data_IF_212970176114
#
_entry.id   IF_212970176114
#
_cell.length_a   1.000
_cell.length_b   1.000
_cell.length_c   1.000
_cell.angle_alpha   90.00
_cell.angle_beta   90.00
_cell.angle_gamma   90.00
#
_symmetry.space_group_name_H-M   'P 1'
#
loop_
_entity.id
_entity.type
_entity.pdbx_description
1 polymer ?
#
# COMPACT_ATOMS: atom_id res chain seq x y z
N UNK A 1 3.21 -3.95 -8.65
CA UNK A 1 4.15 -4.52 -7.33
C UNK A 1 4.33 -6.18 -8.22
N UNK A 2 5.09 -6.97 -8.06
CA UNK A 2 5.01 -8.04 -8.18
C UNK A 2 5.02 -9.15 -6.88
N UNK A 3 4.18 -10.19 -6.50
CA UNK A 3 3.74 -10.70 -5.27
C UNK A 3 5.35 -12.07 -5.71
N UNK A 4 6.38 -12.11 -5.41
CA UNK A 4 7.07 -13.64 -5.93
C UNK A 4 6.58 -14.86 -5.16
N UNK A 5 5.73 -14.54 -3.77
CA UNK A 5 5.16 -15.83 -3.37
C UNK A 5 4.17 -16.38 -4.13
N UNK A 6 3.30 -15.63 -4.51
CA UNK A 6 2.05 -16.28 -4.62
C UNK A 6 1.94 -16.24 -6.30
N UNK A 7 3.18 -15.46 -6.99
CA UNK A 7 3.55 -15.21 -8.64
C UNK A 7 1.94 -14.46 -8.90
N UNK A 8 1.20 -13.40 -8.23
CA UNK A 8 0.30 -12.65 -8.76
C UNK A 8 0.64 -10.98 -9.04
N UNK A 9 0.12 -10.12 -9.42
CA UNK A 9 -0.07 -8.26 -9.22
C UNK A 9 -0.33 -8.32 -7.81
N UNK A 10 -0.22 -7.42 -7.20
CA UNK A 10 -0.39 -6.99 -6.19
C UNK A 10 -1.70 -6.74 -5.74
N UNK A 11 -2.46 -6.26 -7.16
CA UNK A 11 -4.15 -6.05 -6.75
C UNK A 11 -4.94 -6.96 -6.86
N UNK A 12 -4.10 -8.40 -7.05
CA UNK A 12 -4.43 -10.00 -6.97
C UNK A 12 -3.91 -10.70 -6.07
N UNK A 13 -2.84 -10.37 -4.97
CA UNK A 13 -1.78 -10.55 -4.15
C UNK A 13 -3.03 -11.63 -3.13
N UNK A 14 -2.73 -12.84 -3.12
CA UNK A 14 -3.78 -13.75 -2.16
C UNK A 14 -2.93 -13.53 -1.05
N UNK A 15 -1.42 -13.70 -0.72
CA UNK A 15 -1.03 -13.94 0.54
C UNK A 15 -1.61 -13.02 1.91
N UNK A 16 -1.88 -13.98 2.58
CA UNK A 16 -2.28 -13.56 4.01
C UNK A 16 -1.12 -12.25 4.85
N UNK A 17 -0.22 -11.95 4.83
CA UNK A 17 0.84 -11.18 4.77
C UNK A 17 0.89 -9.87 4.30
N UNK A 18 0.11 -9.63 3.12
CA UNK A 18 0.18 -8.66 2.22
C UNK A 18 -0.14 -7.20 2.64
N UNK A 19 -0.97 -6.93 3.52
CA UNK A 19 -1.24 -5.87 4.35
C UNK A 19 -0.32 -5.82 5.23
N UNK A 20 0.57 -6.51 6.21
CA UNK A 20 1.47 -5.95 6.93
C UNK A 20 2.83 -5.43 6.42
N UNK A 21 3.01 -6.79 5.02
CA UNK A 21 4.27 -5.94 4.13
C UNK A 21 3.93 -4.90 3.47
N UNK A 22 2.50 -4.22 3.01
CA UNK A 22 2.53 -3.24 2.86
C UNK A 22 2.97 -1.74 3.45
N UNK A 23 2.78 -2.04 4.50
CA UNK A 23 2.42 -1.21 5.99
C UNK A 23 3.86 -1.20 6.95
N UNK A 24 4.81 -1.95 6.27
CA UNK A 24 5.95 -1.82 6.80
C UNK A 24 7.12 -1.25 5.62
N UNK A 25 6.46 -1.36 4.51
CA UNK A 25 7.20 -0.37 3.25
C UNK A 25 6.18 1.04 3.40
N UNK A 26 5.16 1.19 4.16
CA UNK A 26 4.89 2.57 3.93
C UNK A 26 5.75 3.69 5.15
N UNK A 27 6.21 2.70 5.75
CA UNK A 27 7.11 3.23 7.03
C UNK A 27 8.84 3.64 6.14
N UNK A 28 8.73 3.39 5.22
CA UNK A 28 10.72 3.12 4.32
C UNK A 28 10.65 4.33 3.74
N UNK A 29 11.68 5.10 4.10
CA UNK A 29 12.59 6.49 3.39
C UNK A 29 12.49 5.86 2.07
N UNK A 30 12.64 5.04 1.20
CA UNK A 30 13.13 4.82 0.49
C UNK A 30 12.65 4.51 -0.67
N UNK A 31 11.48 4.55 -0.50
CA UNK A 31 10.01 4.01 -1.66
C UNK A 31 9.04 4.85 -1.31
N UNK A 32 8.43 6.11 -2.13
CA UNK A 32 7.29 6.80 -2.13
C UNK A 32 6.32 6.10 -2.97
N UNK A 33 5.52 5.34 -2.32
CA UNK A 33 4.25 4.81 -2.38
C UNK A 33 2.96 5.79 -2.25
N UNK A 34 2.22 5.49 -3.43
CA UNK A 34 0.79 6.26 -3.29
C UNK A 34 -0.18 5.24 -2.47
N UNK A 35 -0.84 6.34 -1.67
CA UNK A 35 -2.16 5.26 -0.47
C UNK A 35 -3.39 6.24 -0.50
N UNK A 36 -4.33 5.35 -0.35
CA UNK A 36 -5.62 5.86 -0.22
C UNK A 36 -5.36 6.34 1.51
N UNK A 37 -5.82 7.38 1.76
CA UNK A 37 -6.08 7.99 3.01
C UNK A 37 -7.40 7.39 4.31
N UNK A 38 -8.50 6.95 2.81
CA UNK A 38 -9.82 6.77 3.43
C UNK A 38 -9.19 5.29 3.45
N UNK A 39 -9.05 4.28 3.52
CA UNK A 39 -9.11 2.97 3.79
C UNK A 39 -7.82 2.41 4.04
N UNK A 40 -6.84 3.29 3.95
CA UNK A 40 -5.68 3.67 4.71
C UNK A 40 -4.69 2.07 3.93
N UNK A 41 -4.95 2.01 2.45
CA UNK A 41 -4.44 0.76 1.72
C UNK A 41 -3.17 1.19 1.08
N UNK A 42 -2.50 0.59 -0.13
CA UNK A 42 -1.90 0.91 -1.33
C UNK A 42 -2.81 1.23 -2.56
N UNK A 43 -2.56 2.23 -3.32
CA UNK A 43 -2.91 2.21 -4.35
C UNK A 43 -3.74 1.17 -5.24
N UNK A 44 -2.96 0.19 -4.93
CA UNK A 44 -3.22 -0.96 -6.38
C UNK A 44 -4.31 -2.12 -5.35
N UNK A 45 -4.63 -1.87 -4.09
CA UNK A 45 -5.81 -2.29 -3.60
C UNK A 45 -6.72 -1.70 -2.60
N UNK A 46 -6.68 -0.50 -3.06
CA UNK A 46 -7.90 0.47 -2.61
C UNK A 46 -9.04 0.12 -3.81
N UNK A 47 -10.49 -0.22 -2.82
CA UNK A 47 -11.65 -0.59 -3.53
C UNK A 47 -12.70 0.58 -3.21
N UNK A 48 -12.14 1.71 -2.20
CA UNK A 48 -13.17 3.43 -2.52
C UNK A 48 -13.13 3.09 -3.44
N UNK A 49 -14.60 3.71 -3.81
CA UNK A 49 -15.27 4.40 -4.83
C UNK A 49 -15.02 5.88 -4.96
N UNK A 50 -14.41 6.32 -3.84
CA UNK A 50 -14.28 8.18 -3.89
C UNK A 50 -13.07 7.88 -3.04
N UNK A 51 -11.79 7.43 -3.61
CA UNK A 51 -10.64 7.34 -2.53
C UNK A 51 -9.87 8.67 -2.91
N UNK A 52 -9.57 9.31 -1.71
CA UNK A 52 -8.61 10.72 -1.51
C UNK A 52 -6.90 10.18 -1.08
N UNK A 53 -6.12 10.50 -2.12
CA UNK A 53 -4.80 9.89 -2.15
C UNK A 53 -3.85 10.88 -1.27
N UNK A 54 -2.95 9.95 -0.99
CA UNK A 54 -1.40 10.46 0.07
C UNK A 54 -0.64 10.07 -0.76
N UNK A 55 0.67 10.48 0.09
CA UNK A 55 2.33 9.43 -0.40
C UNK A 55 2.33 9.14 0.93
N UNK A 56 3.20 8.00 1.05
CA UNK A 56 4.38 7.35 2.10
C UNK A 56 5.01 8.56 2.92
N UNK A 57 5.65 9.51 2.74
CA UNK A 57 6.79 9.97 2.99
C UNK A 57 5.94 11.33 3.51
N UNK A 58 4.40 11.50 2.87
CA UNK A 58 3.76 12.44 4.19
C UNK A 58 3.18 12.28 5.27
N UNK A 59 2.64 10.50 5.46
CA UNK A 59 2.37 9.80 6.28
C UNK A 59 3.06 9.46 7.40
N UNK A 60 4.42 9.93 6.93
CA UNK A 60 5.66 10.08 7.99
C UNK A 60 5.69 10.98 9.24
N UNK A 61 5.47 12.02 8.46
CA UNK A 61 5.86 13.44 8.66
C UNK A 61 4.51 13.55 9.65
N UNK A 62 3.47 13.16 9.84
CA UNK A 62 2.45 13.14 10.38
C UNK A 62 2.34 12.21 11.86
N UNK A 63 3.26 11.62 12.49
CA UNK A 63 3.02 10.38 13.23
C UNK A 63 4.65 10.61 13.96
#
# INVERSE_FOLDING_TARGET
>A
MWCMRCENELQDCICPDIEERMENLKGSSHVLMRWCSVCDKHYARCRCENPVWTTSDKMKREN
#
